data_IF_761994170917
#
_entry.id   IF_761994170917
#
_cell.length_a   1.000
_cell.length_b   1.000
_cell.length_c   1.000
_cell.angle_alpha   90.00
_cell.angle_beta   90.00
_cell.angle_gamma   90.00
#
_symmetry.space_group_name_H-M   'P 1'
#
loop_
_entity.id
_entity.type
_entity.pdbx_description
1 polymer ?
#
# COMPACT_ATOMS: atom_id res chain seq x y z
N UNK A 1 -11.84 0.67 -1.21
CA UNK A 1 -12.40 -0.62 -0.81
C UNK A 1 -13.40 0.46 -0.13
N UNK A 2 -14.99 -0.69 -0.21
CA UNK A 2 -15.94 -0.37 0.08
C UNK A 2 -16.07 -1.31 1.45
N UNK A 3 -16.73 -1.34 2.54
CA UNK A 3 -16.65 -1.69 4.16
C UNK A 3 -18.27 -1.47 3.88
N UNK A 4 -18.98 -2.85 4.62
CA UNK A 4 -19.67 -3.02 5.25
C UNK A 4 -20.37 -2.55 6.21
N UNK A 5 -20.80 -1.55 6.67
CA UNK A 5 -21.05 -1.07 8.16
C UNK A 5 -22.29 -1.54 8.86
N UNK A 6 -21.71 -2.28 10.25
CA UNK A 6 -22.08 -2.72 11.49
C UNK A 6 -21.67 -1.92 12.07
N UNK A 7 -23.41 -1.59 12.69
CA UNK A 7 -23.53 -0.96 14.23
C UNK A 7 -22.57 -0.94 15.67
N UNK A 8 -22.53 -0.51 16.25
CA UNK A 8 -21.49 -0.80 17.64
C UNK A 8 -22.87 -1.65 18.57
N UNK A 9 -23.80 -1.06 18.47
CA UNK A 9 -24.66 -1.59 19.09
C UNK A 9 -25.43 -2.93 18.90
N UNK A 10 -25.32 -3.29 17.50
CA UNK A 10 -25.99 -4.49 17.18
C UNK A 10 -25.93 -5.33 17.77
N UNK A 11 -24.96 -5.80 18.62
CA UNK A 11 -24.93 -7.14 19.33
C UNK A 11 -25.73 -6.96 20.48
N UNK A 12 -26.02 -6.07 20.81
CA UNK A 12 -27.71 -6.22 21.98
C UNK A 12 -29.15 -6.07 21.48
N UNK A 13 -29.07 -5.19 19.78
CA UNK A 13 -30.65 -5.15 19.32
C UNK A 13 -31.16 -6.31 19.21
N UNK A 14 -32.35 -5.76 19.21
CA UNK A 14 -33.59 -7.05 19.55
C UNK A 14 -33.68 -7.84 18.39
N UNK A 15 -33.70 -7.23 16.84
CA UNK A 15 -33.48 -7.65 15.76
C UNK A 15 -32.68 -8.70 15.35
N UNK A 16 -31.30 -8.65 16.31
CA UNK A 16 -30.58 -9.26 16.08
C UNK A 16 -30.26 -10.91 17.08
N UNK A 17 -31.11 -10.66 18.29
CA UNK A 17 -31.34 -11.61 18.76
C UNK A 17 -32.42 -12.21 18.39
N UNK A 18 -33.28 -11.95 17.70
CA UNK A 18 -34.73 -12.22 17.58
C UNK A 18 -34.43 -13.45 16.14
N UNK A 19 -33.15 -13.06 15.43
CA UNK A 19 -32.79 -13.43 13.71
C UNK A 19 -31.93 -14.76 14.09
N UNK A 20 -30.79 -14.83 15.50
CA UNK A 20 -30.23 -15.83 15.89
C UNK A 20 -29.22 -15.67 15.01
N UNK A 21 -27.93 -16.18 15.87
CA UNK A 21 -26.09 -15.72 15.73
C UNK A 21 -25.88 -16.41 14.37
N UNK A 22 -26.53 -17.38 13.66
CA UNK A 22 -26.28 -17.94 12.58
C UNK A 22 -27.00 -17.31 11.32
N UNK A 23 -28.19 -16.49 11.29
CA UNK A 23 -28.55 -15.50 10.36
C UNK A 23 -27.73 -14.27 10.54
N UNK A 24 -27.03 -13.75 11.99
CA UNK A 24 -26.31 -12.98 11.90
C UNK A 24 -24.71 -13.13 10.92
N UNK A 25 -24.57 -14.35 11.29
CA UNK A 25 -23.50 -14.85 10.27
C UNK A 25 -23.87 -14.29 8.67
N UNK A 26 -25.11 -14.88 7.98
CA UNK A 26 -25.20 -14.78 6.67
C UNK A 26 -25.33 -13.36 6.38
N UNK A 27 -26.09 -12.60 7.50
CA UNK A 27 -26.27 -10.89 7.55
C UNK A 27 -25.03 -10.64 6.85
N UNK A 28 -24.13 -10.75 7.74
CA UNK A 28 -22.64 -9.85 7.86
C UNK A 28 -21.80 -10.43 6.70
N UNK A 29 -21.76 -11.95 6.08
CA UNK A 29 -21.69 -12.31 4.58
C UNK A 29 -22.28 -11.66 3.63
N UNK A 30 -23.47 -11.86 3.45
CA UNK A 30 -24.21 -10.90 2.60
C UNK A 30 -23.82 -9.71 2.35
N UNK A 31 -23.73 -8.71 3.28
CA UNK A 31 -23.59 -7.45 3.63
C UNK A 31 -21.90 -7.11 2.63
N UNK A 32 -21.28 -7.80 3.08
CA UNK A 32 -19.90 -7.99 1.88
C UNK A 32 -20.11 -8.27 1.18
N UNK A 33 -21.06 -9.07 0.07
CA UNK A 33 -21.29 -9.15 -0.58
C UNK A 33 -21.79 -7.87 -1.66
N UNK A 34 -22.72 -7.97 -1.32
CA UNK A 34 -23.44 -6.46 -1.88
C UNK A 34 -22.37 -5.10 -1.47
N UNK A 35 -21.66 -5.00 -1.08
CA UNK A 35 -20.81 -4.18 -0.65
C UNK A 35 -19.39 -4.07 -1.93
N UNK A 36 -19.19 -5.65 -2.38
CA UNK A 36 -18.07 -6.07 -3.42
C UNK A 36 -18.82 -5.49 -4.80
N UNK A 37 -20.41 -5.94 -4.85
CA UNK A 37 -20.47 -6.31 -6.03
C UNK A 37 -21.79 -5.02 -6.44
N UNK A 38 -21.64 -3.74 -5.55
CA UNK A 38 -22.54 -2.83 -5.67
C UNK A 38 -23.83 -2.79 -5.55
N UNK A 39 -24.70 -3.96 -5.34
CA UNK A 39 -25.96 -3.92 -5.59
C UNK A 39 -26.81 -3.63 -4.47
N UNK A 40 -26.59 -2.64 -3.90
CA UNK A 40 -27.38 -1.38 -3.04
C UNK A 40 -28.26 -2.03 -2.30
N UNK A 41 -27.71 -3.14 -1.43
CA UNK A 41 -28.60 -3.92 -0.51
C UNK A 41 -28.92 -5.42 -1.03
N UNK A 42 -29.18 -5.54 -2.29
CA UNK A 42 -29.70 -6.89 -2.99
C UNK A 42 -28.87 -8.20 -2.87
N UNK A 43 -29.49 -8.65 -2.52
CA UNK A 43 -29.11 -10.33 -1.89
C UNK A 43 -29.91 -11.19 -2.80
N UNK A 44 -28.89 -11.54 -3.85
CA UNK A 44 -29.65 -12.56 -5.20
C UNK A 44 -29.82 -13.95 -4.11
N UNK A 45 -30.50 -14.79 -5.12
CA UNK A 45 -31.08 -16.21 -4.30
C UNK A 45 -30.19 -17.02 -4.04
N UNK A 46 -29.17 -17.18 -5.18
CA UNK A 46 -27.96 -18.35 -5.52
C UNK A 46 -27.03 -17.98 -4.16
N UNK A 47 -26.99 -16.91 -4.01
CA UNK A 47 -25.88 -16.47 -3.15
C UNK A 47 -26.35 -17.52 -1.51
N UNK A 48 -27.68 -16.63 -1.34
CA UNK A 48 -27.88 -17.68 0.04
C UNK A 48 -28.13 -19.01 -0.32
N UNK A 49 -28.68 -19.41 -1.29
CA UNK A 49 -28.75 -20.96 -1.59
C UNK A 49 -27.65 -21.67 -1.70
N UNK A 50 -26.42 -21.40 -0.95
CA UNK A 50 -25.11 -21.64 -1.66
C UNK A 50 -24.92 -21.41 -0.46
N UNK A 51 -25.35 -21.48 0.78
CA UNK A 51 -24.79 -21.93 2.32
C UNK A 51 -25.47 -22.57 2.80
N UNK A 52 -25.10 -23.02 3.77
CA UNK A 52 -25.73 -24.01 4.59
C UNK A 52 -27.08 -23.63 5.67
N UNK A 53 -28.22 -24.21 5.10
CA UNK A 53 -29.23 -23.91 5.42
C UNK A 53 -29.50 -21.89 5.36
N UNK A 54 -29.37 -21.90 3.88
CA UNK A 54 -29.27 -20.58 3.48
C UNK A 54 -30.79 -19.79 3.48
N UNK A 55 -31.50 -20.30 3.01
CA UNK A 55 -32.91 -19.99 3.12
C UNK A 55 -34.08 -19.76 3.96
N UNK A 56 -33.49 -20.85 5.16
CA UNK A 56 -34.07 -21.08 6.71
C UNK A 56 -33.66 -19.75 7.29
N UNK A 57 -32.55 -19.49 7.68
CA UNK A 57 -31.83 -18.63 7.63
C UNK A 57 -32.19 -17.15 7.56
N UNK A 58 -32.08 -16.96 6.06
CA UNK A 58 -32.79 -15.82 5.38
C UNK A 58 -34.70 -15.21 5.99
N UNK A 59 -35.39 -16.40 5.51
CA UNK A 59 -36.22 -16.91 6.66
C UNK A 59 -36.47 -15.73 7.77
N UNK A 60 -35.44 -16.01 8.41
CA UNK A 60 -35.54 -15.54 10.08
C UNK A 60 -34.77 -14.14 9.65
N UNK A 61 -34.11 -13.65 9.05
CA UNK A 61 -33.93 -12.20 8.83
C UNK A 61 -34.94 -11.58 8.26
N UNK A 62 -35.70 -12.16 7.43
CA UNK A 62 -37.12 -11.21 7.11
C UNK A 62 -37.65 -11.33 8.10
N UNK A 63 -37.97 -12.38 8.73
CA UNK A 63 -39.01 -12.02 10.24
C UNK A 63 -38.38 -11.28 11.25
N UNK A 64 -37.22 -11.47 11.19
CA UNK A 64 -36.47 -10.22 12.23
C UNK A 64 -36.71 -9.04 11.88
N UNK A 65 -37.16 -8.24 10.52
CA UNK A 65 -36.81 -7.04 9.79
C UNK A 65 -35.99 -6.38 9.84
N UNK A 66 -34.90 -7.32 9.59
CA UNK A 66 -33.57 -7.35 9.14
C UNK A 66 -33.36 -6.84 8.00
N UNK A 67 -34.01 -7.86 7.06
CA UNK A 67 -34.59 -8.33 5.13
C UNK A 67 -35.85 -8.03 5.08
N UNK A 68 -36.23 -7.63 3.58
CA UNK A 68 -37.29 -7.70 2.99
C UNK A 68 -37.49 -8.68 1.59
N UNK A 69 -38.34 -9.39 1.57
CA UNK A 69 -38.39 -10.03 0.20
C UNK A 69 -38.41 -8.87 -1.03
N UNK A 70 -37.74 -9.91 -2.09
CA UNK A 70 -37.67 -8.71 -3.49
C UNK A 70 -37.68 -10.19 -4.12
N UNK A 71 -37.74 -9.40 -5.77
CA UNK A 71 -38.16 -10.78 -6.68
C UNK A 71 -36.87 -11.38 -7.16
N UNK A 72 -35.53 -10.88 -7.16
CA UNK A 72 -34.54 -11.93 -7.24
C UNK A 72 -33.90 -12.29 -6.07
N UNK A 73 -34.37 -12.36 -4.73
CA UNK A 73 -34.05 -12.78 -3.68
C UNK A 73 -34.40 -12.53 -2.28
N UNK A 74 -33.48 -11.57 -2.07
CA UNK A 74 -33.91 -10.32 -0.71
C UNK A 74 -33.21 -9.13 -0.75
N UNK A 75 -33.49 -8.34 0.00
CA UNK A 75 -32.65 -6.92 0.24
C UNK A 75 -32.44 -6.83 2.04
N UNK A 76 -31.72 -5.78 1.68
CA UNK A 76 -31.73 -5.78 3.31
C UNK A 76 -32.43 -4.36 3.45
N UNK A 77 -33.06 -4.01 4.87
CA UNK A 77 -34.01 -3.37 5.19
C UNK A 77 -33.19 -2.05 5.79
N UNK A 78 -33.75 -0.54 4.89
CA UNK A 78 -32.92 0.52 5.31
C UNK A 78 -31.33 0.48 4.77
N UNK A 79 -31.16 -0.39 3.77
CA UNK A 79 -29.92 -0.04 2.95
C UNK A 79 -28.95 1.82 2.93
N UNK A 80 -30.00 2.08 2.01
CA UNK A 80 -29.54 3.57 1.99
C UNK A 80 -29.48 5.04 3.19
N UNK A 81 -29.61 4.51 4.41
CA UNK A 81 -29.68 5.12 5.48
C UNK A 81 -28.94 5.39 5.71
N UNK A 82 -28.09 3.84 6.18
CA UNK A 82 -26.45 3.62 6.98
C UNK A 82 -25.54 2.89 5.85
N UNK A 83 -25.81 2.86 4.66
CA UNK A 83 -24.61 2.57 3.62
C UNK A 83 -24.79 3.23 2.51
N UNK A 84 -23.16 3.20 2.32
CA UNK A 84 -22.95 4.24 0.89
C UNK A 84 -23.58 3.56 -0.22
N UNK A 85 -24.65 4.34 -0.85
CA UNK A 85 -24.81 4.26 -2.41
C UNK A 85 -23.05 3.18 -3.57
N UNK A 86 -23.94 2.52 -4.22
CA UNK A 86 -23.12 2.21 -5.11
C UNK A 86 -22.70 3.25 -5.91
N UNK A 87 -23.17 4.17 -6.24
CA UNK A 87 -22.62 5.65 -6.86
C UNK A 87 -21.62 6.73 -6.62
N UNK A 88 -21.95 6.98 -4.67
CA UNK A 88 -20.71 7.28 -4.11
C UNK A 88 -19.50 6.25 -3.65
N UNK A 89 -19.52 5.21 -3.97
CA UNK A 89 -18.53 4.33 -3.59
C UNK A 89 -17.49 4.35 -5.11
N UNK A 90 -18.52 4.26 -6.47
CA UNK A 90 -17.51 4.48 -7.38
C UNK A 90 -16.86 6.09 -7.67
N UNK A 91 -17.33 7.18 -7.00
CA UNK A 91 -16.89 8.34 -6.79
C UNK A 91 -15.49 8.27 -6.05
N UNK A 92 -15.93 7.73 -4.80
CA UNK A 92 -14.68 7.96 -3.80
C UNK A 92 -13.56 7.18 -4.36
N UNK A 93 -14.06 5.62 -5.11
CA UNK A 93 -13.14 5.37 -5.87
C UNK A 93 -12.48 5.58 -6.85
N UNK A 94 -13.25 6.65 -7.71
CA UNK A 94 -12.21 7.24 -8.67
C UNK A 94 -11.40 8.90 -8.20
N UNK A 95 -12.01 9.50 -7.18
CA UNK A 95 -11.19 10.41 -5.98
C UNK A 95 -9.74 9.11 -5.60
N UNK A 96 -10.08 8.66 -5.22
CA UNK A 96 -8.52 8.09 -4.76
C UNK A 96 -7.71 7.59 -5.28
N UNK A 97 -8.47 7.43 -7.06
CA UNK A 97 -7.34 6.91 -7.87
C UNK A 97 -6.59 8.32 -8.69
N UNK A 98 -7.68 9.18 -8.61
CA UNK A 98 -6.93 10.54 -9.27
C UNK A 98 -5.35 11.00 -7.79
N UNK A 99 -5.98 11.07 -6.55
CA UNK A 99 -5.14 11.09 -5.68
C UNK A 99 -4.08 10.67 -5.35
N UNK A 100 -3.92 9.57 -6.14
CA UNK A 100 -2.96 8.78 -6.03
C UNK A 100 -1.88 8.68 -7.18
N UNK A 101 -2.46 9.46 -8.20
CA UNK A 101 -2.03 9.82 -9.49
C UNK A 101 -1.43 10.97 -9.16
N UNK A 102 -2.03 11.78 -8.75
CA UNK A 102 -1.40 13.31 -7.95
C UNK A 102 -0.08 13.22 -7.29
N UNK A 103 -0.52 12.35 -6.49
CA UNK A 103 0.96 11.57 -5.28
C UNK A 103 2.33 11.05 -6.31
N UNK A 104 1.94 10.31 -7.60
CA UNK A 104 2.91 9.51 -7.66
C UNK A 104 3.34 10.63 -8.66
N UNK A 105 2.67 11.12 -9.85
CA UNK A 105 3.04 12.39 -10.49
C UNK A 105 4.08 13.38 -9.49
N UNK A 106 3.93 13.83 -8.76
CA UNK A 106 4.54 14.84 -7.97
C UNK A 106 5.64 14.56 -7.41
N UNK A 107 5.68 12.86 -7.02
CA UNK A 107 7.06 11.90 -6.20
C UNK A 107 7.79 12.15 -7.83
N UNK A 108 7.58 11.98 -9.12
CA UNK A 108 8.29 11.53 -10.17
C UNK A 108 8.99 13.41 -10.51
N UNK A 109 8.12 14.43 -10.10
CA UNK A 109 8.87 15.65 -10.73
C UNK A 109 9.80 16.79 -9.38
N UNK A 110 9.14 16.33 -8.27
CA UNK A 110 10.38 16.15 -6.97
C UNK A 110 11.78 15.23 -6.94
N UNK A 111 11.77 14.07 -8.20
CA UNK A 111 13.11 13.64 -8.16
C UNK A 111 13.21 14.64 -9.43
N UNK A 112 13.57 15.79 -9.06
CA UNK A 112 14.71 16.71 -9.73
C UNK A 112 16.30 15.71 -9.20
N UNK A 113 16.72 15.43 -10.81
CA UNK A 113 18.16 14.70 -11.03
C UNK A 113 18.80 16.12 -10.09
N UNK A 114 18.98 16.28 -8.95
CA UNK A 114 20.47 17.12 -8.80
C UNK A 114 21.60 16.43 -9.41
N UNK A 115 21.87 16.94 -10.71
CA UNK A 115 22.95 16.03 -11.43
C UNK A 115 24.08 17.11 -10.42
N UNK A 116 24.83 15.75 -9.51
CA UNK A 116 26.19 16.70 -8.96
C UNK A 116 26.70 17.58 -9.93
N UNK A 117 27.66 18.66 -9.87
CA UNK A 117 28.72 18.72 -10.57
C UNK A 117 29.79 17.40 -10.76
N UNK A 118 29.11 16.39 -11.62
CA UNK A 118 30.35 15.37 -11.75
C UNK A 118 31.34 15.87 -12.65
N UNK A 119 32.79 15.30 -12.72
CA UNK A 119 33.70 15.87 -13.15
C UNK A 119 33.44 14.28 -14.59
N UNK A 120 33.71 14.45 -15.23
CA UNK A 120 33.88 13.19 -17.05
C UNK A 120 34.15 12.33 -16.59
N UNK A 121 35.38 12.05 -15.66
CA UNK A 121 36.13 11.06 -15.60
C UNK A 121 35.49 10.47 -14.01
N UNK A 122 34.72 11.21 -13.36
CA UNK A 122 34.33 10.44 -12.27
C UNK A 122 32.83 9.93 -12.85
N UNK A 123 32.04 10.38 -13.79
CA UNK A 123 30.91 9.24 -14.58
C UNK A 123 31.32 8.34 -14.83
N UNK A 124 32.71 8.69 -15.44
CA UNK A 124 33.11 7.39 -16.51
C UNK A 124 33.25 6.44 -16.01
N UNK A 125 33.99 6.69 -15.23
CA UNK A 125 34.40 5.64 -13.96
C UNK A 125 33.67 4.84 -13.14
N UNK A 126 32.59 5.61 -13.11
CA UNK A 126 31.08 5.38 -12.03
C UNK A 126 30.67 3.69 -13.18
N UNK A 127 30.49 4.54 -14.84
CA UNK A 127 29.91 3.41 -15.50
C UNK A 127 30.39 2.51 -15.45
N UNK A 128 31.83 2.45 -15.70
CA UNK A 128 32.89 0.89 -15.92
C UNK A 128 31.99 -0.05 -14.54
N UNK A 129 31.70 0.82 -13.46
CA UNK A 129 31.94 -0.02 -12.03
C UNK A 129 30.36 -0.51 -12.16
N UNK A 130 29.48 -0.22 -13.39
CA UNK A 130 27.85 -0.75 -13.54
C UNK A 130 27.20 0.64 -12.23
N UNK A 131 27.60 1.44 -12.14
CA UNK A 131 26.79 2.22 -10.81
C UNK A 131 26.38 3.24 -11.87
N UNK A 132 24.69 3.36 -11.77
CA UNK A 132 24.12 4.27 -12.88
C UNK A 132 23.94 5.57 -12.56
N UNK A 133 23.66 5.46 -11.29
CA UNK A 133 23.39 7.07 -10.67
C UNK A 133 24.15 7.09 -9.19
N UNK A 134 25.24 7.85 -9.14
CA UNK A 134 25.73 8.39 -8.35
C UNK A 134 25.03 9.67 -7.36
N UNK A 135 24.11 10.42 -7.84
CA UNK A 135 23.03 10.75 -6.96
C UNK A 135 22.58 9.56 -6.05
N UNK A 136 21.94 8.87 -6.54
CA UNK A 136 21.07 7.78 -5.36
C UNK A 136 22.02 7.07 -3.60
N UNK A 137 23.19 7.10 -4.45
CA UNK A 137 24.25 6.72 -3.60
C UNK A 137 24.86 8.61 -2.61
N UNK A 138 24.77 8.97 -2.85
CA UNK A 138 24.75 10.39 -1.85
C UNK A 138 23.72 10.53 -1.33
N UNK A 139 22.77 10.05 -1.88
CA UNK A 139 21.26 10.30 -1.04
C UNK A 139 21.40 9.44 -0.06
N UNK A 140 21.68 8.02 -0.58
CA UNK A 140 21.49 6.51 0.78
C UNK A 140 22.89 7.31 2.13
N UNK A 141 24.04 7.76 1.43
CA UNK A 141 24.92 8.03 2.65
C UNK A 141 23.98 9.14 3.24
N UNK A 142 23.89 10.40 2.77
CA UNK A 142 23.28 11.60 3.50
C UNK A 142 21.50 11.09 4.71
N UNK A 143 21.40 9.82 4.23
CA UNK A 143 20.26 9.22 4.74
C UNK A 143 20.53 9.00 6.21
N UNK A 144 21.69 7.65 5.79
CA UNK A 144 22.12 6.54 6.62
C UNK A 144 23.15 6.91 7.47
N UNK A 145 23.83 8.12 7.03
CA UNK A 145 25.07 8.29 7.97
C UNK A 145 25.24 10.21 8.29
N UNK A 146 24.17 10.36 7.90
CA UNK A 146 24.19 11.95 8.01
C UNK A 146 25.35 12.75 7.76
N UNK A 147 25.97 12.40 6.72
CA UNK A 147 27.08 12.98 5.83
C UNK A 147 27.06 13.29 4.44
N UNK A 148 27.30 14.72 4.64
CA UNK A 148 27.00 14.81 2.79
C UNK A 148 28.48 15.00 2.62
N UNK A 149 27.84 14.12 0.79
CA UNK A 149 29.80 13.63 0.02
C UNK A 149 28.91 14.29 -1.14
N UNK A 150 30.39 14.43 -1.90
CA UNK A 150 30.56 14.77 -3.80
C UNK A 150 30.07 13.41 -4.20
N UNK A 151 30.06 13.63 -6.09
CA UNK A 151 30.47 12.78 -6.29
C UNK A 151 31.31 12.00 -6.84
N UNK A 152 32.74 12.52 -6.38
CA UNK A 152 33.58 11.64 -6.05
C UNK A 152 33.52 10.65 -5.11
N UNK A 153 33.83 11.33 -3.62
CA UNK A 153 33.51 10.71 -2.54
C UNK A 153 32.29 9.74 -2.86
N UNK A 154 31.12 9.62 -3.57
CA UNK A 154 30.59 8.76 -3.54
C UNK A 154 30.99 7.50 -4.44
N UNK A 155 31.36 7.46 -5.36
CA UNK A 155 32.64 6.73 -6.68
C UNK A 155 33.18 5.70 -5.59
N UNK A 156 33.94 6.40 -4.91
CA UNK A 156 34.93 5.85 -3.72
C UNK A 156 34.30 5.12 -2.86
N UNK A 157 33.11 5.23 -1.82
CA UNK A 157 32.67 4.69 -1.38
C UNK A 157 31.91 3.52 -2.37
N UNK A 158 31.34 3.59 -3.23
CA UNK A 158 30.56 2.65 -3.94
C UNK A 158 31.93 1.20 -4.30
N UNK A 159 33.29 1.92 -4.77
CA UNK A 159 34.69 1.33 -5.05
C UNK A 159 34.83 0.68 -4.00
N UNK A 160 34.92 0.84 -3.02
CA UNK A 160 34.92 0.38 -1.39
C UNK A 160 34.43 -0.57 -1.35
N UNK A 161 32.93 -0.64 -1.37
CA UNK A 161 31.96 -1.42 -0.80
C UNK A 161 32.24 -2.92 -1.89
N UNK A 162 32.31 -2.30 -3.39
CA UNK A 162 32.12 -3.56 -4.19
C UNK A 162 33.55 -4.21 -4.18
N UNK A 163 34.28 -3.63 -3.27
CA UNK A 163 35.94 -4.23 -3.22
C UNK A 163 35.69 -5.28 -1.90
N UNK A 164 34.64 -4.87 -1.11
CA UNK A 164 34.50 -6.15 -0.42
C UNK A 164 33.35 -6.98 -0.69
N UNK A 165 33.11 -7.17 -2.09
CA UNK A 165 32.43 -8.12 -2.29
C UNK A 165 32.92 -9.31 -2.33
N UNK A 166 32.44 -10.33 -1.67
CA UNK A 166 33.21 -12.09 -2.34
C UNK A 166 33.01 -12.53 -3.73
N UNK A 167 31.87 -12.15 -4.24
CA UNK A 167 31.44 -12.05 -5.82
C UNK A 167 31.09 -10.98 -6.24
N UNK A 168 31.52 -10.25 -7.58
CA UNK A 168 30.98 -9.13 -8.03
C UNK A 168 29.37 -9.25 -8.71
N UNK A 169 28.49 -7.93 -7.86
CA UNK A 169 27.07 -7.94 -7.91
C UNK A 169 26.50 -8.11 -9.15
N UNK A 170 25.75 -9.01 -9.65
CA UNK A 170 24.81 -8.40 -10.75
C UNK A 170 23.93 -7.12 -10.66
N UNK A 171 23.61 -5.95 -9.66
CA UNK A 171 23.11 -4.89 -9.84
C UNK A 171 24.12 -4.35 -8.53
N UNK A 172 25.69 -3.62 -9.20
CA UNK A 172 26.12 -3.29 -8.50
C UNK A 172 25.77 -2.17 -7.51
N UNK A 173 24.87 -1.15 -8.33
CA UNK A 173 24.00 0.25 -7.73
C UNK A 173 23.02 -0.84 -6.29
N UNK A 174 22.55 -1.64 -6.64
CA UNK A 174 21.46 -1.86 -5.72
C UNK A 174 22.86 -2.67 -4.63
N UNK A 175 23.57 -3.20 -4.72
CA UNK A 175 24.46 -3.85 -3.43
C UNK A 175 24.84 -2.79 -2.73
N UNK A 176 25.51 -1.56 -3.19
CA UNK A 176 26.46 -0.36 -2.68
C UNK A 176 25.19 -0.07 -1.59
N UNK A 177 24.10 0.49 -2.41
CA UNK A 177 22.87 1.25 -1.89
C UNK A 177 22.55 0.49 -0.39
N UNK A 178 21.99 -0.89 -0.65
CA UNK A 178 22.14 -1.54 0.57
C UNK A 178 23.16 -1.95 1.62
N UNK A 179 24.04 -1.74 1.05
CA UNK A 179 25.54 -2.02 1.94
C UNK A 179 25.44 -1.07 2.93
N UNK A 180 25.47 0.19 2.43
CA UNK A 180 25.11 1.81 3.07
C UNK A 180 24.07 1.61 3.82
N UNK A 181 22.85 1.25 3.83
CA UNK A 181 21.69 0.87 4.64
C UNK A 181 21.88 -0.42 6.09
N UNK A 182 23.16 -1.24 5.63
CA UNK A 182 23.22 -2.44 6.31
C UNK A 182 24.41 -1.94 7.34
N UNK A 183 25.41 -1.43 7.17
CA UNK A 183 26.93 -0.87 7.42
C UNK A 183 27.13 0.43 7.85
N UNK A 184 26.05 1.23 8.49
CA UNK A 184 25.64 2.67 8.21
C UNK A 184 26.89 3.26 9.08
N UNK A 185 27.49 2.72 9.98
CA UNK A 185 28.85 2.87 11.08
C UNK A 185 29.85 3.03 10.01
N UNK A 186 30.35 1.90 9.15
CA UNK A 186 31.83 1.94 8.94
C UNK A 186 31.63 2.20 7.62
N UNK A 187 30.68 2.85 7.34
CA UNK A 187 30.76 3.73 5.57
C UNK A 187 30.77 5.23 6.35
N UNK A 188 29.96 5.22 7.93
CA UNK A 188 30.48 6.68 8.19
C UNK A 188 32.11 6.85 8.26
N UNK A 189 32.61 6.00 8.87
CA UNK A 189 33.74 6.12 9.53
C UNK A 189 34.87 6.63 8.41
N UNK A 190 34.36 5.20 7.23
CA UNK A 190 35.31 5.71 6.07
C UNK A 190 35.00 6.89 4.99
N UNK A 191 34.22 7.49 5.59
CA UNK A 191 33.79 8.77 5.23
C UNK A 191 34.61 9.96 5.27
N UNK A 192 34.53 9.57 7.09
CA UNK A 192 35.39 10.98 7.73
C UNK A 192 36.71 10.53 8.09
N UNK A 193 37.62 9.10 7.47
CA UNK A 193 39.00 8.87 7.29
C UNK A 193 39.20 9.37 6.38
N UNK A 194 38.25 9.22 5.03
CA UNK A 194 39.15 9.58 3.70
C UNK A 194 38.94 11.46 3.49
N UNK A 195 38.54 11.81 4.57
CA UNK A 195 38.13 13.12 4.55
C UNK A 195 36.96 13.50 3.29
N UNK A 196 36.32 12.60 3.03
CA UNK A 196 35.15 12.95 1.87
C UNK A 196 34.11 13.86 2.26
N UNK A 197 33.44 14.03 3.37
CA UNK A 197 32.27 14.98 3.56
C UNK A 197 32.85 16.11 3.38
N UNK A 198 31.76 16.85 2.73
CA UNK A 198 31.76 18.16 2.25
C UNK A 198 31.27 19.03 3.17
N UNK A 199 31.65 19.90 3.65
CA UNK A 199 31.52 21.02 4.51
C UNK A 199 30.05 22.07 4.09
N UNK A 200 29.44 22.35 4.81
CA UNK A 200 28.22 22.72 4.32
C UNK A 200 28.77 24.46 3.80
#
# INVERSE_FOLDING_TARGET
MAWFKVDDQLHSHPKAGRAGLAAMGLWALAGSHCMSYLTDGVVERWFVESKPNGVKLAAALVKAGLWDEHEDGWVFHDWDEFQPTSEKVLEDRADARERMRKVRANKKANVQPNEPEVSPMTDLLARQAGITSLQAIIDAAEKHTNRKIDASGAYRVAKQLLGKAKVFPQSPQRYVTGSISRSSLEVQQFIDEQCLAVTP
#
